data_IF_918295275355
#
_entry.id   IF_918295275355
#
_cell.length_a   1.000
_cell.length_b   1.000
_cell.length_c   1.000
_cell.angle_alpha   90.00
_cell.angle_beta   90.00
_cell.angle_gamma   90.00
#
_symmetry.space_group_name_H-M   'P 1'
#
loop_
_entity.id
_entity.type
_entity.pdbx_description
1 polymer ?
#
# COMPACT_ATOMS: atom_id res chain seq x y z
N UNK A 1 4.33 -3.61 22.84
CA UNK A 1 5.51 -2.52 22.19
C UNK A 1 4.50 -1.74 21.15
N UNK A 2 4.63 -0.28 21.03
CA UNK A 2 4.32 0.31 19.95
C UNK A 2 4.07 0.16 18.59
N UNK A 3 3.02 -0.30 17.95
CA UNK A 3 3.02 -0.48 17.01
C UNK A 3 3.70 0.40 15.93
N UNK A 4 4.66 -0.37 15.15
CA UNK A 4 6.11 0.91 14.23
C UNK A 4 4.84 1.34 13.09
N UNK A 5 4.28 0.72 12.15
CA UNK A 5 3.22 1.89 11.66
C UNK A 5 1.52 1.91 11.62
N UNK A 6 1.35 3.05 11.10
CA UNK A 6 -0.45 2.98 11.54
C UNK A 6 -0.34 3.91 10.10
N UNK A 7 -1.94 3.39 9.45
CA UNK A 7 -2.33 3.94 7.85
C UNK A 7 -3.67 3.97 8.65
N UNK A 8 -3.43 5.89 7.91
CA UNK A 8 -5.53 6.25 8.95
C UNK A 8 -6.04 6.15 7.54
N UNK A 9 -7.34 5.64 7.07
CA UNK A 9 -7.94 5.36 5.58
C UNK A 9 -9.77 5.78 5.90
N UNK A 10 -9.97 6.09 4.71
CA UNK A 10 -11.44 6.08 5.22
C UNK A 10 -12.76 5.63 3.95
N UNK A 11 -13.50 4.68 4.57
CA UNK A 11 -13.95 3.84 4.01
C UNK A 11 -15.85 4.34 4.15
N UNK A 12 -16.37 3.62 2.71
CA UNK A 12 -17.54 4.39 2.68
C UNK A 12 -19.00 3.23 3.51
N UNK A 13 -18.91 3.63 4.22
CA UNK A 13 -20.60 3.31 4.89
C UNK A 13 -21.91 4.07 4.57
N UNK A 14 -22.72 3.45 3.13
CA UNK A 14 -23.48 4.07 2.69
C UNK A 14 -23.04 5.67 2.50
N UNK A 15 -23.50 6.53 2.35
CA UNK A 15 -23.21 7.95 2.10
C UNK A 15 -22.72 8.66 3.19
N UNK A 16 -21.95 7.97 4.48
CA UNK A 16 -21.10 8.62 5.10
C UNK A 16 -19.72 7.70 4.70
N UNK A 17 -18.90 9.01 5.35
CA UNK A 17 -17.29 8.53 5.70
C UNK A 17 -16.68 8.39 6.62
N UNK A 18 -16.47 7.14 6.95
CA UNK A 18 -15.90 6.24 7.86
C UNK A 18 -14.62 6.59 8.14
N UNK A 19 -13.60 6.92 9.13
CA UNK A 19 -12.43 7.06 9.23
C UNK A 19 -11.67 5.20 9.56
N UNK A 20 -11.42 5.06 9.90
CA UNK A 20 -10.55 3.42 10.24
C UNK A 20 -8.92 3.80 10.03
N UNK A 21 -8.43 2.74 11.15
CA UNK A 21 -6.89 2.51 11.05
C UNK A 21 -6.38 1.36 11.05
N UNK A 22 -5.47 1.23 10.21
CA UNK A 22 -4.66 -0.04 10.40
C UNK A 22 -3.08 -0.13 10.91
N UNK A 23 -3.07 -1.18 11.93
CA UNK A 23 -1.36 -0.95 12.76
C UNK A 23 -0.82 -2.24 12.83
N UNK A 24 0.58 -2.15 11.89
CA UNK A 24 1.33 -3.12 12.39
C UNK A 24 3.06 -2.75 12.34
N UNK A 25 3.38 -4.00 13.15
CA UNK A 25 5.11 -3.87 13.20
C UNK A 25 5.89 -4.24 12.05
N UNK A 26 4.89 -5.28 11.22
CA UNK A 26 5.72 -5.48 9.86
C UNK A 26 5.63 -4.29 8.33
N UNK A 27 7.14 -3.81 8.15
CA UNK A 27 6.99 -3.42 7.07
C UNK A 27 6.31 -3.98 5.73
N UNK A 28 6.26 -4.81 5.44
CA UNK A 28 5.99 -5.63 4.01
C UNK A 28 4.11 -5.74 4.10
N UNK A 29 4.06 -5.83 5.98
CA UNK A 29 2.00 -6.00 5.84
C UNK A 29 1.93 -3.83 5.58
N UNK A 30 2.60 -3.51 5.93
CA UNK A 30 2.11 -2.21 5.65
C UNK A 30 2.26 -1.51 4.05
N UNK A 31 3.51 -2.58 3.33
CA UNK A 31 3.04 -1.85 2.30
C UNK A 31 1.91 -3.17 1.14
N UNK A 32 1.77 -4.06 1.50
CA UNK A 32 0.83 -5.05 1.49
C UNK A 32 -0.67 -4.29 2.06
N UNK A 33 -0.95 -3.49 2.68
CA UNK A 33 -1.86 -2.75 3.40
C UNK A 33 -2.37 -1.49 2.81
N UNK A 34 -1.18 -0.89 1.85
CA UNK A 34 -1.45 0.41 1.32
C UNK A 34 -1.64 -0.43 0.01
N UNK A 35 -1.09 -1.66 -0.66
CA UNK A 35 -1.84 -1.48 -1.77
C UNK A 35 -2.91 -2.36 -1.64
N UNK A 36 -3.40 -2.62 -0.74
CA UNK A 36 -4.99 -3.03 -1.01
C UNK A 36 -5.52 -1.83 -0.82
N UNK A 37 -5.53 -1.06 -0.14
CA UNK A 37 -6.07 0.16 -0.24
C UNK A 37 -6.40 1.00 -1.55
N UNK A 38 -5.11 0.84 -2.16
CA UNK A 38 -4.94 1.44 -3.59
C UNK A 38 -6.16 0.86 -4.57
N UNK A 39 -6.03 -0.79 -4.41
CA UNK A 39 -6.58 -1.67 -5.41
C UNK A 39 -8.18 -1.27 -5.00
N UNK A 40 -8.56 -1.17 -3.85
CA UNK A 40 -10.17 -0.92 -3.06
C UNK A 40 -10.51 0.72 -4.00
N UNK A 41 -9.41 1.30 -4.17
CA UNK A 41 -9.51 2.74 -3.90
C UNK A 41 -10.33 3.44 -2.81
N UNK A 42 -9.67 3.30 -1.46
CA UNK A 42 -10.10 4.07 -0.61
C UNK A 42 -8.92 5.31 0.01
N UNK A 43 -9.66 6.35 0.40
CA UNK A 43 -8.85 7.37 0.54
C UNK A 43 -7.74 7.37 1.69
N UNK A 44 -6.53 7.28 1.42
CA UNK A 44 -5.64 7.46 2.49
C UNK A 44 -5.37 8.76 2.85
N UNK A 45 -5.30 9.10 4.73
CA UNK A 45 -5.03 10.18 5.11
C UNK A 45 -4.06 10.71 5.66
N UNK A 46 -3.64 9.47 5.98
CA UNK A 46 -2.33 9.44 7.01
C UNK A 46 -1.62 8.01 6.69
N UNK A 47 -0.31 8.41 7.37
CA UNK A 47 1.09 7.24 7.39
C UNK A 47 1.81 7.62 8.53
N UNK A 48 2.00 6.76 9.19
CA UNK A 48 2.66 7.34 10.71
C UNK A 48 4.11 5.68 10.94
N UNK A 49 5.01 6.35 11.10
CA UNK A 49 5.87 5.40 11.48
C UNK A 49 6.68 5.67 13.04
N UNK A 50 6.33 4.97 13.87
CA UNK A 50 6.57 4.91 15.04
C UNK A 50 5.73 6.41 15.75
N UNK A 51 4.72 6.88 15.56
CA UNK A 51 4.03 7.55 16.06
C UNK A 51 4.12 8.96 15.39
N UNK A 52 5.14 9.03 14.29
CA UNK A 52 5.35 10.14 13.49
C UNK A 52 4.89 9.78 12.50
N UNK A 53 4.41 11.20 11.80
CA UNK A 53 3.67 11.23 10.23
C UNK A 53 5.20 11.31 9.23
N UNK A 54 4.97 10.47 8.49
CA UNK A 54 5.91 10.32 7.16
C UNK A 54 6.05 11.49 6.42
N UNK A 55 7.24 11.73 6.37
CA UNK A 55 8.09 13.00 5.48
C UNK A 55 6.81 12.49 4.04
N UNK A 56 6.95 13.71 2.99
CA UNK A 56 6.07 13.86 1.95
C UNK A 56 7.46 12.66 0.62
N UNK A 57 8.26 12.63 0.50
CA UNK A 57 8.78 11.44 0.13
C UNK A 57 8.97 10.53 0.42
N UNK A 58 8.84 10.16 2.19
CA UNK A 58 8.85 8.67 2.52
C UNK A 58 6.89 8.28 2.13
N UNK A 59 6.43 9.01 2.37
CA UNK A 59 4.90 8.59 1.99
C UNK A 59 4.99 8.33 0.22
N UNK A 60 5.17 9.39 -0.23
CA UNK A 60 5.35 9.07 -1.62
C UNK A 60 6.16 7.97 -2.28
N UNK A 61 7.24 7.38 -2.00
CA UNK A 61 8.47 6.34 -1.72
C UNK A 61 7.32 4.92 -1.65
N UNK A 62 6.57 4.93 -0.42
CA UNK A 62 5.49 3.92 -0.23
C UNK A 62 4.36 3.88 -0.99
N UNK A 63 3.92 4.79 -1.22
CA UNK A 63 2.45 4.70 -2.32
C UNK A 63 3.35 4.10 -3.58
N UNK A 64 4.44 4.59 -3.58
CA UNK A 64 4.79 3.94 -5.32
C UNK A 64 5.27 2.59 -5.44
N UNK A 65 5.85 2.04 -4.08
CA UNK A 65 6.27 0.58 -3.76
C UNK A 65 4.51 0.08 -3.74
N UNK A 66 3.97 0.58 -2.98
CA UNK A 66 2.92 -0.42 -3.34
C UNK A 66 1.75 -0.15 -4.46
N UNK A 67 1.59 0.79 -4.92
CA UNK A 67 1.80 0.69 -6.45
C UNK A 67 2.66 0.18 -7.54
N UNK A 68 3.45 -0.10 -7.01
CA UNK A 68 4.01 -1.36 -7.95
C UNK A 68 4.35 -2.63 -8.03
N UNK A 69 3.82 -3.15 -6.72
CA UNK A 69 3.91 -4.40 -6.06
C UNK A 69 2.03 -4.31 -6.75
N UNK A 70 1.49 -3.68 -6.95
CA UNK A 70 -0.13 -3.44 -7.36
C UNK A 70 -0.26 -4.14 -9.18
N UNK A 71 0.49 -3.51 -9.99
CA UNK A 71 0.79 -3.49 -11.05
C UNK A 71 1.88 -5.13 -11.41
N UNK A 72 2.55 -5.21 -10.57
CA UNK A 72 3.49 -6.54 -10.98
C UNK A 72 2.20 -7.68 -10.91
N UNK A 73 1.46 -7.49 -9.85
CA UNK A 73 0.28 -8.93 -9.81
C UNK A 73 -0.23 -8.61 -10.22
N UNK A 74 -1.02 -7.46 -10.94
CA UNK A 74 -1.88 -7.58 -12.06
C UNK A 74 -1.41 -8.28 -13.81
N UNK A 75 -0.42 -7.86 -13.87
CA UNK A 75 0.56 -8.09 -15.20
C UNK A 75 1.02 -9.78 -15.25
N UNK A 76 1.57 -10.01 -13.52
CA UNK A 76 1.78 -11.46 -13.47
C UNK A 76 0.68 -12.87 -13.71
N UNK A 77 -0.72 -12.55 -13.15
CA UNK A 77 -1.79 -12.90 -13.26
C UNK A 77 -2.33 -12.69 -14.61
N UNK A 78 -2.25 -12.03 -15.07
CA UNK A 78 -2.87 -11.19 -16.26
C UNK A 78 -2.07 -11.93 -17.96
N UNK A 79 -1.06 -12.01 -17.78
CA UNK A 79 -0.01 -12.76 -18.46
C UNK A 79 0.65 -14.36 -18.17
N UNK A 80 -0.04 -14.65 -17.16
CA UNK A 80 0.60 -15.96 -16.34
C UNK A 80 1.70 -16.25 -16.49
N UNK A 81 3.15 -15.46 -16.26
CA UNK A 81 4.27 -15.15 -16.15
C UNK A 81 4.19 -14.80 -14.38
N UNK A 82 5.96 -15.44 -14.24
CA UNK A 82 6.30 -15.16 -12.91
C UNK A 82 6.68 -13.76 -12.57
N UNK A 83 7.12 -13.16 -11.66
CA UNK A 83 7.64 -12.13 -11.17
C UNK A 83 9.14 -11.99 -11.91
N UNK A 84 9.60 -12.42 -11.74
CA UNK A 84 11.15 -12.27 -12.54
C UNK A 84 11.41 -12.05 -13.85
N UNK A 85 9.85 -12.66 -14.54
CA UNK A 85 9.82 -12.41 -15.93
C UNK A 85 9.12 -10.57 -16.03
N UNK A 86 8.25 -10.32 -15.64
CA UNK A 86 7.71 -9.20 -15.15
C UNK A 86 8.77 -8.30 -14.45
N UNK A 87 9.54 -8.40 -13.87
CA UNK A 87 10.92 -7.31 -13.68
C UNK A 87 11.32 -7.35 -14.86
N UNK A 88 11.51 -8.10 -15.51
CA UNK A 88 12.68 -8.12 -16.89
C UNK A 88 11.78 -7.56 -17.94
N UNK A 89 10.99 -7.52 -17.92
CA UNK A 89 10.22 -6.97 -19.11
C UNK A 89 9.43 -5.31 -19.05
N UNK A 90 8.58 -5.17 -17.80
CA UNK A 90 8.66 -3.80 -17.64
C UNK A 90 8.88 -3.32 -16.39
N UNK A 91 9.59 -3.82 -15.89
CA UNK A 91 10.10 -2.69 -14.60
C UNK A 91 9.95 -2.86 -13.37
N UNK A 92 8.22 -3.16 -13.14
CA UNK A 92 8.19 -3.52 -11.75
C UNK A 92 8.71 -4.33 -10.25
N UNK A 93 8.94 -4.34 -9.78
CA UNK A 93 9.26 -4.55 -8.58
C UNK A 93 8.72 -5.01 -7.88
N UNK A 94 8.55 -6.21 -7.20
CA UNK A 94 8.19 -6.53 -6.43
C UNK A 94 8.81 -6.19 -5.23
#
# INVERSE_FOLDING_TARGET
>A
MLPKYTIEYTTRLGNHPHPNHYSTDDPVACEEFVMELLEAGYPIRALRHEGVELSRPEFDRLIKTAAGMLASKHICASLGIKPEEEKYRFGFAA
#
